data_IF_452040375847
#
_entry.id   IF_452040375847
#
_cell.length_a   1.000
_cell.length_b   1.000
_cell.length_c   1.000
_cell.angle_alpha   90.00
_cell.angle_beta   90.00
_cell.angle_gamma   90.00
#
_symmetry.space_group_name_H-M   'P 1'
#
loop_
_entity.id
_entity.type
_entity.pdbx_description
1 polymer ?
#
# COMPACT_ATOMS: atom_id res chain seq x y z
N UNK A 1 -26.11 -1.46 23.90
CA UNK A 1 -24.99 -1.81 24.90
C UNK A 1 -24.66 -0.48 25.92
N UNK A 2 -24.71 -1.32 26.93
CA UNK A 2 -23.91 0.08 28.34
C UNK A 2 -22.37 0.03 28.09
N UNK A 3 -22.03 0.83 29.14
CA UNK A 3 -20.50 0.90 28.98
C UNK A 3 -20.18 -0.51 30.11
N UNK A 4 -20.83 -0.91 30.90
CA UNK A 4 -20.74 -2.24 31.75
C UNK A 4 -20.92 -3.55 30.71
N UNK A 5 -22.00 -3.42 29.95
CA UNK A 5 -22.17 -4.33 28.94
C UNK A 5 -20.83 -4.81 27.88
N UNK A 6 -20.45 -3.31 27.11
CA UNK A 6 -19.51 -3.49 26.35
C UNK A 6 -17.96 -3.69 27.15
N UNK A 7 -18.00 -3.28 28.42
CA UNK A 7 -16.48 -4.14 29.19
C UNK A 7 -16.44 -5.27 29.47
N UNK A 8 -17.52 -6.27 29.57
CA UNK A 8 -17.74 -7.68 29.36
C UNK A 8 -17.88 -8.24 28.42
N UNK A 9 -17.90 -7.57 27.54
CA UNK A 9 -17.71 -8.23 26.00
C UNK A 9 -16.68 -8.23 25.27
N UNK A 10 -16.00 -6.44 25.77
CA UNK A 10 -14.95 -6.52 25.18
C UNK A 10 -13.67 -7.46 25.68
N UNK A 11 -13.87 -7.72 26.69
CA UNK A 11 -13.12 -8.65 27.61
C UNK A 11 -12.86 -10.30 26.81
N UNK A 12 -14.76 -10.76 27.46
CA UNK A 12 -14.72 -12.29 26.37
C UNK A 12 -13.83 -12.04 24.66
N UNK A 13 -13.83 -10.59 24.19
CA UNK A 13 -13.45 -11.03 22.80
C UNK A 13 -11.92 -10.38 22.95
N UNK A 14 -11.41 -9.93 23.76
CA UNK A 14 -9.88 -9.92 23.56
C UNK A 14 -9.20 -11.73 24.40
N UNK A 15 -9.96 -11.72 25.44
CA UNK A 15 -9.56 -13.44 25.21
C UNK A 15 -9.94 -14.39 24.23
N UNK A 16 -10.62 -14.45 23.78
CA UNK A 16 -10.30 -14.97 22.83
C UNK A 16 -10.02 -14.99 21.46
N UNK A 17 -9.50 -13.59 20.84
CA UNK A 17 -8.25 -13.22 20.58
C UNK A 17 -7.08 -13.63 20.66
N UNK A 18 -6.84 -13.68 22.04
CA UNK A 18 -5.47 -14.17 22.32
C UNK A 18 -5.05 -15.91 22.08
N UNK A 19 -6.49 -16.40 22.93
CA UNK A 19 -6.35 -17.80 22.54
C UNK A 19 -6.76 -18.23 20.91
N UNK A 20 -7.38 -17.55 20.24
CA UNK A 20 -7.08 -18.09 18.53
C UNK A 20 -5.47 -17.83 18.21
N UNK A 21 -5.04 -16.40 18.18
CA UNK A 21 -3.55 -16.24 18.41
C UNK A 21 -2.93 -16.76 18.75
N UNK A 22 -2.79 -17.98 19.95
CA UNK A 22 -1.79 -18.84 20.41
C UNK A 22 -1.93 -20.06 19.29
N UNK A 23 -3.51 -20.15 19.06
CA UNK A 23 -3.33 -21.67 17.89
C UNK A 23 -3.17 -21.54 16.55
N UNK A 24 -3.22 -20.22 16.10
CA UNK A 24 -2.81 -19.88 14.97
C UNK A 24 -1.04 -20.07 14.70
N UNK A 25 -0.75 -19.21 16.19
CA UNK A 25 1.26 -19.47 16.07
C UNK A 25 1.35 -20.72 16.18
N UNK A 26 0.94 -21.68 16.73
CA UNK A 26 1.36 -23.21 17.67
C UNK A 26 1.25 -24.13 15.92
N UNK A 27 0.25 -23.48 15.07
CA UNK A 27 -0.09 -24.29 13.72
C UNK A 27 -1.09 -25.00 14.30
N UNK A 28 -1.72 -25.19 15.25
CA UNK A 28 -2.70 -26.26 15.79
C UNK A 28 -4.41 -26.14 14.54
N UNK A 29 -4.28 -24.52 13.98
CA UNK A 29 -5.31 -24.56 12.63
C UNK A 29 -4.97 -24.23 11.63
N UNK A 30 -5.49 -24.95 10.50
CA UNK A 30 -5.78 -25.38 9.52
C UNK A 30 -4.96 -24.26 8.66
N UNK A 31 -4.12 -23.69 8.06
CA UNK A 31 -3.71 -22.65 6.87
C UNK A 31 -4.90 -22.08 6.32
N UNK A 32 -5.53 -22.98 5.62
CA UNK A 32 -6.35 -23.08 4.62
C UNK A 32 -7.64 -23.34 5.25
N UNK A 33 -8.83 -22.08 4.85
CA UNK A 33 -10.53 -23.19 5.02
C UNK A 33 -10.57 -24.09 4.62
N UNK A 34 -11.19 -25.16 4.55
CA UNK A 34 -11.54 -26.01 3.88
C UNK A 34 -12.95 -25.77 3.04
N UNK A 35 -13.86 -24.54 3.53
CA UNK A 35 -15.03 -24.19 2.86
C UNK A 35 -15.05 -23.77 1.06
N UNK A 36 -16.37 -23.95 0.34
CA UNK A 36 -16.33 -24.19 -0.48
C UNK A 36 -16.79 -22.57 -1.10
N UNK A 37 -16.88 -22.07 -2.03
CA UNK A 37 -17.62 -20.90 -2.27
C UNK A 37 -19.31 -21.17 -1.99
N UNK A 38 -19.51 -20.26 -0.84
CA UNK A 38 -21.40 -20.57 -0.64
C UNK A 38 -21.45 -20.79 0.67
N UNK A 39 -20.56 -21.77 1.12
CA UNK A 39 -20.67 -22.83 2.10
C UNK A 39 -21.18 -21.93 3.38
N UNK A 40 -20.22 -20.64 3.54
CA UNK A 40 -19.91 -18.99 4.62
C UNK A 40 -21.60 -18.61 4.25
N UNK A 41 -22.04 -18.47 3.11
CA UNK A 41 -23.69 -17.56 3.39
C UNK A 41 -24.45 -18.57 3.45
N UNK A 42 -24.43 -20.15 3.21
CA UNK A 42 -25.51 -20.78 3.25
C UNK A 42 -25.46 -21.01 4.54
N UNK A 43 -24.68 -20.80 5.61
CA UNK A 43 -24.60 -21.16 7.37
C UNK A 43 -25.46 -19.62 8.26
N UNK A 44 -25.20 -18.24 7.26
CA UNK A 44 -25.78 -16.98 7.55
C UNK A 44 -27.32 -16.87 7.44
N UNK A 45 -28.02 -16.71 8.68
CA UNK A 45 -29.74 -15.88 8.27
C UNK A 45 -29.73 -15.25 6.57
N UNK A 46 -30.88 -15.74 6.30
CA UNK A 46 -31.15 -15.69 4.66
C UNK A 46 -31.61 -13.91 4.59
N UNK A 47 -32.56 -13.44 6.10
CA UNK A 47 -32.71 -11.89 6.16
C UNK A 47 -32.07 -11.72 7.61
N UNK A 48 -32.03 -10.31 7.40
CA UNK A 48 -31.71 -9.51 8.56
C UNK A 48 -32.29 -9.95 9.77
N UNK A 49 -31.67 -10.20 10.88
CA UNK A 49 -32.61 -9.95 12.54
C UNK A 49 -33.63 -8.77 12.87
N UNK A 50 -34.55 -9.27 13.42
CA UNK A 50 -36.25 -8.60 13.77
C UNK A 50 -35.32 -8.06 14.81
N UNK A 51 -34.58 -8.55 15.66
CA UNK A 51 -34.28 -8.08 16.79
C UNK A 51 -33.28 -8.13 17.16
N UNK A 52 -32.39 -7.40 18.32
CA UNK A 52 -31.09 -7.59 18.55
C UNK A 52 -30.57 -9.11 19.62
N UNK A 53 -29.64 -9.26 19.27
CA UNK A 53 -29.28 -11.01 19.82
C UNK A 53 -28.25 -10.44 20.94
N UNK A 54 -28.38 -11.34 21.76
CA UNK A 54 -26.89 -10.94 23.09
C UNK A 54 -25.66 -10.91 22.54
N UNK A 55 -24.23 -10.56 22.53
CA UNK A 55 -23.17 -10.73 22.56
C UNK A 55 -22.39 -11.99 22.21
N UNK A 56 -22.85 -12.95 23.44
CA UNK A 56 -22.42 -14.58 23.27
C UNK A 56 -23.31 -15.32 21.84
N UNK A 57 -23.70 -14.81 21.58
CA UNK A 57 -24.69 -15.34 20.10
C UNK A 57 -24.13 -15.00 19.01
N UNK A 58 -23.30 -13.70 19.22
CA UNK A 58 -22.10 -13.37 18.04
C UNK A 58 -21.34 -14.45 18.10
N UNK A 59 -20.66 -14.65 19.22
CA UNK A 59 -19.23 -14.69 19.47
C UNK A 59 -19.35 -16.02 18.91
N UNK A 60 -20.61 -17.13 19.28
CA UNK A 60 -20.93 -18.73 18.71
C UNK A 60 -20.74 -18.28 17.24
N UNK A 61 -21.62 -17.62 16.46
CA UNK A 61 -21.43 -17.17 15.18
C UNK A 61 -20.18 -17.06 14.65
N UNK A 62 -19.56 -16.58 15.52
CA UNK A 62 -17.81 -15.89 15.26
C UNK A 62 -17.05 -17.31 15.11
N UNK A 63 -17.32 -17.88 16.22
CA UNK A 63 -16.48 -20.08 16.07
C UNK A 63 -16.97 -20.91 15.40
N UNK A 64 -18.45 -20.37 14.89
CA UNK A 64 -19.11 -22.11 14.38
C UNK A 64 -19.21 -21.69 12.69
N UNK A 65 -19.07 -20.29 12.66
CA UNK A 65 -19.44 -20.19 10.73
C UNK A 65 -18.40 -19.67 10.39
N UNK A 66 -17.69 -18.04 10.76
CA UNK A 66 -16.82 -17.30 10.49
C UNK A 66 -15.34 -17.88 10.50
N UNK A 67 -15.13 -18.40 11.64
CA UNK A 67 -13.58 -18.79 11.99
C UNK A 67 -13.22 -20.11 10.98
N UNK A 68 -13.60 -21.42 10.78
CA UNK A 68 -13.84 -22.13 9.69
C UNK A 68 -13.63 -21.68 8.29
N UNK A 69 -14.15 -20.89 8.39
CA UNK A 69 -14.09 -19.92 6.71
C UNK A 69 -12.60 -18.70 6.71
N UNK A 70 -11.52 -18.81 7.61
CA UNK A 70 -10.67 -18.31 7.39
C UNK A 70 -9.54 -18.74 7.01
N UNK A 71 -8.86 -18.13 6.04
CA UNK A 71 -7.57 -18.51 5.93
C UNK A 71 -6.37 -17.90 6.84
N UNK A 72 -5.63 -18.63 7.69
CA UNK A 72 -5.01 -18.15 9.16
C UNK A 72 -3.44 -17.67 8.57
N UNK A 73 -3.66 -16.16 7.65
CA UNK A 73 -2.36 -15.55 7.51
C UNK A 73 -1.28 -15.23 8.17
N UNK A 74 -1.17 -15.48 9.20
CA UNK A 74 -0.27 -15.37 10.22
C UNK A 74 0.23 -16.70 10.85
N UNK A 75 -0.30 -17.74 10.18
CA UNK A 75 0.26 -19.30 10.60
C UNK A 75 1.65 -19.53 10.04
N UNK A 76 2.59 -20.05 10.83
CA UNK A 76 3.83 -19.94 10.76
C UNK A 76 4.39 -21.24 8.98
N UNK A 77 2.88 -22.03 8.75
CA UNK A 77 3.44 -22.47 7.92
C UNK A 77 2.53 -21.79 6.36
N UNK A 78 2.27 -20.49 6.72
CA UNK A 78 1.20 -20.05 5.61
C UNK A 78 2.65 -18.95 4.25
N UNK A 79 2.49 -19.88 3.15
CA UNK A 79 3.68 -19.49 2.32
C UNK A 79 3.27 -18.98 1.05
N UNK A 80 1.90 -18.31 1.00
CA UNK A 80 1.11 -17.52 0.10
C UNK A 80 1.31 -15.80 0.22
N UNK A 81 1.19 -15.79 -0.90
CA UNK A 81 1.01 -14.06 -0.91
C UNK A 81 2.74 -13.01 -0.11
N UNK A 82 2.59 -11.89 -0.19
CA UNK A 82 3.14 -11.08 0.91
C UNK A 82 2.50 -11.16 2.16
N UNK A 83 2.97 -11.49 2.98
CA UNK A 83 2.22 -12.03 4.26
C UNK A 83 1.69 -10.17 4.70
N UNK A 84 0.42 -10.49 5.78
CA UNK A 84 -0.38 -9.18 6.13
C UNK A 84 0.02 -9.97 7.50
N UNK A 85 1.36 -9.18 8.34
CA UNK A 85 1.42 -9.59 9.82
C UNK A 85 0.76 -8.55 10.76
N UNK A 86 0.02 -8.55 11.64
CA UNK A 86 -1.05 -8.16 12.49
C UNK A 86 -0.20 -8.56 13.90
N UNK A 87 0.41 -7.94 14.71
CA UNK A 87 0.95 -7.60 15.97
C UNK A 87 -0.36 -7.45 16.71
N UNK A 88 -0.13 -8.16 18.05
CA UNK A 88 -1.50 -8.03 18.87
C UNK A 88 -1.29 -6.36 19.55
N UNK A 89 0.03 -6.35 19.55
CA UNK A 89 -0.12 -4.52 19.79
C UNK A 89 -0.95 -3.43 19.04
N UNK A 90 -0.68 -3.79 17.47
CA UNK A 90 -1.50 -3.49 16.32
C UNK A 90 -2.91 -3.02 16.72
N UNK A 91 -3.76 -4.61 17.40
CA UNK A 91 -5.39 -4.64 17.86
C UNK A 91 -5.52 -3.90 18.70
N UNK A 92 -4.59 -3.79 19.44
CA UNK A 92 -4.87 -2.68 20.62
C UNK A 92 -4.97 -1.09 20.19
N UNK A 93 -4.12 -1.03 18.97
CA UNK A 93 -4.02 0.67 18.41
C UNK A 93 -5.60 0.72 18.26
N UNK A 94 -5.61 -0.04 17.23
CA UNK A 94 -7.32 -0.05 16.20
C UNK A 94 -8.33 -0.24 17.42
N UNK A 95 -8.19 -1.32 18.23
CA UNK A 95 -9.17 -0.83 19.00
C UNK A 95 -9.84 0.49 19.93
N UNK A 96 -8.25 1.15 20.77
CA UNK A 96 -8.20 2.46 20.85
C UNK A 96 -8.21 3.19 19.93
N UNK A 97 -8.24 3.37 18.72
CA UNK A 97 -8.84 4.36 17.75
C UNK A 97 -9.95 4.72 17.31
N UNK A 98 -10.64 3.29 16.88
CA UNK A 98 -11.95 3.17 16.91
C UNK A 98 -12.69 3.38 18.20
N UNK A 99 -12.18 3.17 19.64
CA UNK A 99 -12.81 3.37 20.75
C UNK A 99 -13.05 5.38 21.03
N UNK A 100 -11.85 5.71 20.59
CA UNK A 100 -11.97 7.19 20.60
C UNK A 100 -12.94 7.80 19.61
N UNK A 101 -13.22 7.25 18.45
CA UNK A 101 -14.31 7.62 17.18
C UNK A 101 -13.80 9.06 16.48
N UNK A 102 -12.26 9.49 16.67
CA UNK A 102 -12.05 10.53 16.11
C UNK A 102 -12.07 10.61 14.51
N UNK A 103 -12.17 11.52 13.90
CA UNK A 103 -12.47 12.30 12.75
C UNK A 103 -11.48 13.10 11.99
N UNK A 104 -10.37 12.37 11.65
CA UNK A 104 -9.09 12.86 11.17
C UNK A 104 -9.33 13.60 9.43
N UNK A 105 -10.26 14.19 9.50
CA UNK A 105 -10.04 14.95 8.10
C UNK A 105 -9.38 15.90 7.97
N UNK A 106 -8.42 16.75 8.59
CA UNK A 106 -7.94 17.73 8.58
C UNK A 106 -7.62 18.23 10.65
N UNK A 107 -6.49 19.34 10.55
CA UNK A 107 -5.85 19.38 11.98
C UNK A 107 -6.93 19.60 12.73
N UNK A 108 -8.14 20.62 12.31
CA UNK A 108 -9.19 21.29 12.96
C UNK A 108 -10.21 20.29 13.41
N UNK A 109 -10.20 19.03 12.97
CA UNK A 109 -11.37 17.95 13.00
C UNK A 109 -10.64 17.01 13.84
N UNK A 110 -8.85 17.08 14.30
CA UNK A 110 -8.15 16.28 15.20
C UNK A 110 -7.41 16.32 14.93
N UNK A 111 -6.39 17.24 15.67
CA UNK A 111 -5.37 17.93 16.58
C UNK A 111 -4.33 16.76 16.26
N UNK A 112 -5.03 15.78 17.48
CA UNK A 112 -4.37 14.98 17.67
C UNK A 112 -3.64 13.68 16.72
N UNK A 113 -4.74 13.44 15.72
CA UNK A 113 -4.42 12.71 14.90
C UNK A 113 -3.45 12.95 13.82
N UNK A 114 -3.91 14.24 13.40
CA UNK A 114 -2.77 15.12 12.20
C UNK A 114 -1.34 14.89 13.10
N UNK A 115 -0.93 15.71 14.14
CA UNK A 115 -0.11 15.65 14.83
C UNK A 115 0.65 13.99 14.74
N UNK A 116 0.26 13.44 15.55
CA UNK A 116 0.52 11.69 15.57
C UNK A 116 0.97 11.32 14.07
N UNK A 117 0.09 11.68 12.82
CA UNK A 117 0.55 11.02 11.83
C UNK A 117 2.11 11.61 10.98
N UNK A 118 1.61 13.26 11.48
CA UNK A 118 3.08 13.89 10.86
C UNK A 118 4.23 12.90 11.55
N UNK A 119 4.77 13.13 12.62
CA UNK A 119 5.51 12.42 14.11
C UNK A 119 5.31 10.53 13.82
N UNK A 120 4.43 10.23 13.33
CA UNK A 120 5.17 8.34 13.26
C UNK A 120 5.23 8.74 11.67
N UNK A 121 4.85 8.77 10.65
CA UNK A 121 5.47 9.02 9.70
C UNK A 121 7.01 9.46 9.11
N UNK A 122 7.06 10.49 9.90
CA UNK A 122 8.69 11.40 9.99
C UNK A 122 9.99 10.31 11.19
N UNK A 123 9.07 9.30 11.90
CA UNK A 123 10.14 8.47 12.61
C UNK A 123 9.92 7.49 11.71
N UNK A 124 8.97 7.11 10.67
CA UNK A 124 9.05 5.77 10.04
C UNK A 124 10.18 6.15 8.51
N UNK A 125 10.17 7.62 8.06
CA UNK A 125 11.05 8.09 7.17
C UNK A 125 12.85 8.19 8.05
N UNK A 126 12.65 8.24 9.11
CA UNK A 126 14.08 8.32 9.81
C UNK A 126 14.84 7.04 10.22
N UNK A 127 13.75 6.04 10.49
CA UNK A 127 13.87 4.60 10.53
C UNK A 127 14.72 4.01 9.31
N UNK A 128 13.73 4.53 8.10
CA UNK A 128 14.21 4.09 6.89
C UNK A 128 15.33 4.58 5.95
N UNK A 129 16.19 5.53 6.69
CA UNK A 129 17.13 6.19 6.20
C UNK A 129 16.52 7.35 4.75
N UNK A 130 15.50 7.44 4.77
CA UNK A 130 15.22 8.54 3.97
C UNK A 130 15.14 10.11 4.14
N UNK A 131 16.11 10.57 2.76
CA UNK A 131 16.36 11.88 3.24
C UNK A 131 15.22 12.82 4.05
N UNK A 132 15.44 13.97 4.41
CA UNK A 132 14.78 14.96 5.64
C UNK A 132 13.65 15.97 4.56
N UNK A 133 13.69 15.66 2.95
CA UNK A 133 12.93 16.44 2.22
C UNK A 133 11.80 15.54 1.80
N UNK A 134 11.72 14.47 2.23
CA UNK A 134 10.30 13.61 2.01
C UNK A 134 9.56 13.75 3.36
N UNK A 135 8.25 14.04 3.13
CA UNK A 135 6.81 14.21 3.98
C UNK A 135 6.08 13.36 3.53
N UNK A 136 5.88 12.10 5.03
CA UNK A 136 4.63 10.95 4.90
C UNK A 136 2.90 11.22 5.22
N UNK A 137 2.73 10.60 4.07
CA UNK A 137 1.42 10.59 4.80
C UNK A 137 0.77 8.68 4.69
N UNK A 138 -0.04 8.55 5.90
CA UNK A 138 -0.94 7.17 5.39
C UNK A 138 -2.29 7.38 4.50
N UNK A 139 -2.18 6.33 3.63
CA UNK A 139 -2.83 6.16 3.39
C UNK A 139 -3.42 4.64 3.19
N UNK A 140 -4.63 3.69 2.68
CA UNK A 140 -4.81 2.73 2.72
C UNK A 140 -3.91 1.45 2.12
N UNK A 141 -3.99 1.95 1.01
CA UNK A 141 -2.72 0.55 0.10
C UNK A 141 -2.06 1.36 -0.69
N UNK A 142 -0.83 0.42 -0.82
CA UNK A 142 0.56 0.93 -1.85
C UNK A 142 -0.33 0.95 -3.51
N UNK A 143 -2.34 0.42 -3.55
CA UNK A 143 -2.41 0.98 -4.73
C UNK A 143 -2.91 2.28 -5.19
N UNK A 144 -3.59 2.83 -3.96
CA UNK A 144 -4.04 3.95 -3.71
C UNK A 144 -2.51 5.25 -4.05
N UNK A 145 -1.92 4.76 -2.71
CA UNK A 145 -0.06 5.33 -3.04
C UNK A 145 0.18 5.44 -4.65
N UNK A 146 0.06 4.44 -5.79
CA UNK A 146 1.00 4.13 -6.66
C UNK A 146 -0.13 5.30 -7.47
N UNK A 147 -1.83 5.20 -7.50
CA UNK A 147 -2.92 5.64 -8.01
C UNK A 147 -2.17 7.26 -7.83
N UNK A 148 -2.33 8.22 -6.65
CA UNK A 148 -1.33 9.39 -6.28
C UNK A 148 -0.63 9.73 -7.17
N UNK A 149 0.14 9.07 -6.82
CA UNK A 149 1.63 9.54 -7.47
C UNK A 149 1.99 9.74 -9.22
N UNK A 150 0.90 8.63 -9.75
CA UNK A 150 0.44 8.99 -10.80
C UNK A 150 -0.32 9.87 -11.67
N UNK A 151 -1.25 10.22 -10.31
CA UNK A 151 -1.73 11.65 -10.83
C UNK A 151 -0.78 13.00 -10.36
N UNK A 152 -0.28 12.59 -9.61
CA UNK A 152 0.77 14.05 -9.50
C UNK A 152 1.87 13.95 -10.61
N UNK A 153 2.05 12.70 -11.03
CA UNK A 153 3.02 12.77 -12.27
C UNK A 153 2.53 13.46 -13.52
N UNK A 154 1.28 13.20 -13.68
CA UNK A 154 0.49 13.54 -14.87
C UNK A 154 0.04 14.82 -14.38
N UNK A 155 -0.32 15.38 -13.67
CA UNK A 155 -0.42 17.17 -13.54
C UNK A 155 1.04 17.36 -13.19
N UNK A 156 1.96 17.27 -12.90
CA UNK A 156 3.15 18.13 -13.37
C UNK A 156 3.55 18.26 -14.51
N UNK A 157 3.84 17.32 -15.25
CA UNK A 157 3.97 16.81 -16.60
C UNK A 157 3.00 18.19 -17.34
N UNK A 158 1.82 18.26 -17.24
CA UNK A 158 0.50 18.91 -17.96
C UNK A 158 0.54 20.28 -17.26
N UNK A 159 1.69 20.72 -16.67
CA UNK A 159 1.17 21.82 -15.99
C UNK A 159 -0.47 22.11 -15.46
N UNK A 160 -1.01 21.40 -14.70
CA UNK A 160 -2.16 20.68 -13.89
C UNK A 160 -3.39 21.26 -14.90
N UNK A 161 -3.00 20.45 -16.34
CA UNK A 161 -4.49 20.58 -17.29
C UNK A 161 -5.81 20.27 -16.76
N UNK A 162 -5.85 19.03 -15.28
CA UNK A 162 -7.41 18.46 -15.04
C UNK A 162 -8.07 20.06 -14.57
N UNK A 163 -7.51 21.12 -14.01
CA UNK A 163 -8.41 22.22 -13.67
C UNK A 163 -8.46 23.29 -14.24
N UNK A 164 -7.91 23.02 -15.71
CA UNK A 164 -8.51 24.03 -16.75
C UNK A 164 -8.68 23.46 -18.22
N UNK A 165 -9.15 22.57 -18.39
CA UNK A 165 -9.87 21.88 -19.30
C UNK A 165 -9.85 19.79 -19.58
N UNK A 166 -9.18 19.65 -17.95
CA UNK A 166 -9.07 18.16 -17.90
C UNK A 166 -7.91 17.50 -19.18
N UNK A 167 -7.65 16.54 -18.92
CA UNK A 167 -6.88 15.33 -19.64
C UNK A 167 -6.83 15.86 -21.80
N UNK A 168 -8.32 16.12 -21.71
CA UNK A 168 -8.70 16.75 -23.15
C UNK A 168 -8.20 17.50 -23.67
N UNK A 169 -7.96 18.41 -22.73
CA UNK A 169 -6.50 19.37 -23.28
C UNK A 169 -4.85 19.09 -23.49
N UNK A 170 -4.84 18.09 -23.12
CA UNK A 170 -3.24 17.35 -23.33
C UNK A 170 -3.12 17.04 -24.56
N UNK A 171 -1.75 18.20 -25.26
CA UNK A 171 -1.93 17.85 -26.44
C UNK A 171 -0.70 16.54 -27.03
N UNK A 172 -0.49 15.98 -26.18
CA UNK A 172 0.57 14.58 -26.39
C UNK A 172 0.33 13.56 -25.44
N UNK A 173 0.44 12.61 -26.08
CA UNK A 173 0.33 10.81 -25.13
C UNK A 173 1.27 11.24 -24.07
N UNK A 174 0.70 11.21 -22.85
CA UNK A 174 1.60 10.53 -21.90
C UNK A 174 2.05 9.76 -21.70
N UNK A 175 2.98 8.91 -21.27
CA UNK A 175 3.52 7.34 -20.89
C UNK A 175 4.13 7.44 -19.86
N UNK A 176 3.94 6.21 -19.35
CA UNK A 176 4.69 5.79 -17.73
C UNK A 176 5.15 4.47 -18.43
N UNK A 177 6.57 4.24 -17.59
CA UNK A 177 7.49 3.16 -17.94
C UNK A 177 7.44 2.34 -16.75
N UNK A 178 7.45 1.25 -16.52
CA UNK A 178 7.47 -0.13 -15.57
C UNK A 178 7.79 -1.41 -16.07
N UNK A 179 8.79 -2.07 -15.14
CA UNK A 179 8.82 -3.16 -15.61
C UNK A 179 7.67 -4.64 -15.44
N UNK A 180 7.87 -5.82 -16.34
CA UNK A 180 6.31 -6.40 -16.26
C UNK A 180 6.29 -7.18 -15.28
N UNK A 181 7.62 -7.34 -14.05
CA UNK A 181 7.28 -7.89 -12.97
C UNK A 181 6.95 -7.02 -11.68
N UNK A 182 6.43 -5.61 -12.07
CA UNK A 182 5.93 -4.48 -10.88
C UNK A 182 4.05 -5.10 -10.53
N UNK A 183 3.89 -4.87 -9.50
CA UNK A 183 2.72 -5.49 -9.05
C UNK A 183 1.19 -4.68 -10.38
N UNK A 184 0.31 -5.69 -10.59
CA UNK A 184 -0.85 -5.21 -11.01
C UNK A 184 -1.60 -3.95 -10.54
N UNK A 185 -1.13 -3.37 -9.58
CA UNK A 185 -2.07 -1.91 -9.39
C UNK A 185 -1.35 -0.60 -10.01
N UNK A 186 -0.22 -0.85 -10.69
CA UNK A 186 0.33 0.43 -11.17
C UNK A 186 -0.46 0.57 -13.07
N UNK A 187 -0.92 -1.07 -13.36
CA UNK A 187 -1.79 -1.29 -14.02
C UNK A 187 -3.41 -0.50 -14.57
N UNK A 188 -3.63 -0.87 -13.26
CA UNK A 188 -4.81 -0.03 -12.51
C UNK A 188 -4.67 1.43 -12.50
N UNK A 189 -3.77 1.57 -11.93
CA UNK A 189 -3.62 3.27 -11.57
C UNK A 189 -3.25 3.91 -12.59
N UNK A 190 -2.75 3.29 -13.36
CA UNK A 190 -2.65 4.08 -14.86
C UNK A 190 -4.11 4.24 -15.43
N UNK A 191 -4.75 3.28 -15.64
CA UNK A 191 -6.21 3.92 -16.17
C UNK A 191 -7.21 4.59 -15.51
N UNK A 192 -7.23 4.78 -14.34
CA UNK A 192 -7.98 5.33 -13.68
C UNK A 192 -7.48 6.77 -13.34
N UNK A 193 -6.15 6.77 -13.43
CA UNK A 193 -5.49 8.19 -13.95
C UNK A 193 -5.58 8.85 -15.18
N UNK A 194 -6.37 8.23 -16.12
CA UNK A 194 -6.87 8.26 -17.46
C UNK A 194 -5.41 8.15 -18.12
N UNK A 195 -4.67 7.30 -17.90
CA UNK A 195 -3.70 6.68 -19.18
C UNK A 195 -4.32 5.54 -19.58
N UNK A 196 -4.16 5.43 -20.99
CA UNK A 196 -3.81 4.38 -21.88
C UNK A 196 -3.57 2.93 -21.75
N UNK A 197 -4.08 1.79 -21.82
CA UNK A 197 -3.06 0.58 -21.82
C UNK A 197 -2.01 0.62 -22.68
N UNK A 198 -2.37 1.64 -23.86
CA UNK A 198 -0.98 1.70 -24.95
C UNK A 198 0.13 2.75 -24.43
N UNK A 199 -0.62 3.75 -23.55
CA UNK A 199 0.58 4.60 -22.65
C UNK A 199 1.55 4.05 -21.59
N UNK A 200 1.36 2.44 -21.18
CA UNK A 200 1.90 1.73 -20.03
C UNK A 200 3.34 0.92 -20.81
N UNK A 201 4.17 1.77 -21.28
CA UNK A 201 5.88 1.06 -21.51
C UNK A 201 6.17 0.03 -20.56
N UNK A 202 6.47 -1.25 -21.06
CA UNK A 202 6.88 -2.10 -20.23
C UNK A 202 8.55 -2.41 -20.81
N UNK A 203 9.10 -2.31 -19.51
CA UNK A 203 10.77 -1.94 -19.68
C UNK A 203 11.20 -3.52 -19.36
N UNK A 204 12.11 -3.85 -20.38
CA UNK A 204 12.95 -5.18 -20.34
C UNK A 204 13.46 -5.50 -18.97
N UNK A 205 13.75 -6.68 -18.72
CA UNK A 205 14.77 -6.92 -17.24
C UNK A 205 15.73 -7.37 -17.49
N UNK A 206 16.84 -7.82 -16.72
CA UNK A 206 17.78 -8.54 -16.49
C UNK A 206 17.41 -10.08 -16.33
N UNK A 207 18.33 -10.83 -15.82
CA UNK A 207 18.82 -12.39 -15.90
C UNK A 207 17.60 -12.42 -14.29
N UNK A 208 18.04 -11.41 -13.35
CA UNK A 208 17.61 -11.20 -11.67
C UNK A 208 16.16 -10.40 -12.29
N UNK A 209 15.52 -10.11 -12.87
CA UNK A 209 14.45 -9.78 -13.42
C UNK A 209 14.21 -8.14 -12.89
N UNK A 210 15.00 -7.46 -12.58
CA UNK A 210 15.54 -6.11 -12.25
C UNK A 210 15.24 -5.35 -13.68
N UNK A 211 14.82 -3.95 -13.86
CA UNK A 211 14.14 -3.12 -14.68
C UNK A 211 15.56 -2.77 -15.55
N UNK A 212 15.84 -2.71 -16.79
CA UNK A 212 16.98 -2.64 -17.46
C UNK A 212 17.42 -1.19 -17.66
N UNK A 213 18.07 -0.46 -17.05
CA UNK A 213 17.51 1.44 -17.10
C UNK A 213 18.13 2.06 -18.62
N UNK A 214 19.41 1.23 -18.99
CA UNK A 214 19.41 1.41 -20.53
C UNK A 214 18.18 0.65 -21.55
N UNK A 215 17.53 0.44 -21.30
CA UNK A 215 16.43 -0.31 -21.81
C UNK A 215 14.98 0.68 -21.94
N UNK A 216 15.20 1.34 -21.00
CA UNK A 216 13.90 2.04 -20.29
C UNK A 216 14.77 3.65 -21.02
N UNK A 217 15.93 4.33 -20.95
CA UNK A 217 16.48 5.04 -22.04
C UNK A 217 15.88 5.21 -23.52
N UNK A 218 16.77 3.91 -23.89
CA UNK A 218 15.92 3.42 -25.23
C UNK A 218 14.80 3.72 -25.57
N UNK A 219 13.61 3.13 -24.81
CA UNK A 219 12.06 3.39 -24.90
C UNK A 219 11.98 4.96 -24.47
N UNK A 220 11.93 5.05 -23.63
CA UNK A 220 12.25 7.50 -24.05
C UNK A 220 11.88 7.50 -25.15
N UNK A 221 13.52 7.31 -25.59
CA UNK A 221 14.04 8.13 -26.90
C UNK A 221 13.19 8.03 -28.21
N UNK A 222 12.77 6.44 -28.00
CA UNK A 222 11.28 5.85 -28.94
C UNK A 222 10.33 6.81 -28.75
N UNK A 223 9.71 7.15 -27.53
CA UNK A 223 8.71 7.63 -27.61
C UNK A 223 8.60 8.97 -27.53
N UNK A 224 9.98 9.85 -27.65
CA UNK A 224 9.65 11.11 -28.05
C UNK A 224 9.70 11.36 -29.41
N UNK A 225 10.40 10.64 -30.17
CA UNK A 225 10.52 10.39 -31.55
C UNK A 225 9.16 10.21 -32.09
N UNK A 226 8.58 9.42 -31.58
CA UNK A 226 6.73 9.42 -32.14
C UNK A 226 5.68 10.49 -31.39
N UNK A 227 6.36 11.52 -31.07
CA UNK A 227 5.65 12.92 -30.36
C UNK A 227 5.13 12.11 -29.37
N UNK A 228 5.33 11.36 -28.50
CA UNK A 228 4.64 11.29 -26.59
C UNK A 228 5.38 12.34 -25.82
N UNK A 229 4.51 11.80 -24.47
CA UNK A 229 5.57 13.18 -23.57
C UNK A 229 5.77 11.92 -22.34
N UNK A 230 7.00 11.38 -22.15
CA UNK A 230 7.70 10.49 -20.76
C UNK A 230 6.93 11.43 -19.84
N UNK A 231 6.24 10.34 -18.78
CA UNK A 231 5.63 11.06 -17.89
C UNK A 231 5.89 10.86 -16.10
N UNK A 232 5.95 9.58 -16.24
CA UNK A 232 6.43 8.78 -15.20
C UNK A 232 6.92 7.42 -14.72
N UNK A 233 8.25 7.19 -14.50
CA UNK A 233 8.94 5.57 -14.18
C UNK A 233 8.04 4.88 -12.54
N UNK A 234 8.24 3.92 -12.01
CA UNK A 234 7.72 2.94 -11.55
C UNK A 234 8.91 2.16 -11.61
N UNK A 235 9.56 2.11 -10.28
CA UNK A 235 11.12 1.38 -9.70
C UNK A 235 9.80 0.56 -8.52
N UNK A 236 10.88 -0.90 -8.68
CA UNK A 236 10.05 -1.76 -7.34
C UNK A 236 11.26 -2.02 -6.70
N UNK A 237 10.84 -1.96 -5.41
CA UNK A 237 11.99 -2.74 -4.48
C UNK A 237 10.93 -3.79 -4.04
N UNK A 238 11.63 -5.10 -4.45
CA UNK A 238 11.16 -6.17 -3.93
C UNK A 238 9.57 -6.28 -5.04
N UNK A 239 9.64 -6.74 -6.21
CA UNK A 239 8.49 -7.27 -6.86
C UNK A 239 7.80 -8.52 -6.26
N UNK A 240 6.13 -8.50 -6.61
CA UNK A 240 5.67 -9.64 -6.17
C UNK A 240 5.97 -11.01 -6.16
N UNK A 241 6.17 -11.02 -7.73
CA UNK A 241 6.38 -12.56 -8.01
C UNK A 241 7.94 -13.14 -8.04
N UNK A 242 9.05 -12.51 -7.98
CA UNK A 242 10.34 -12.58 -7.98
C UNK A 242 10.99 -11.83 -7.12
N UNK A 243 10.69 -11.09 -5.78
CA UNK A 243 11.37 -10.16 -5.17
C UNK A 243 12.29 -9.32 -5.77
N UNK A 244 12.62 -9.31 -7.29
CA UNK A 244 13.38 -8.30 -7.59
C UNK A 244 13.55 -6.82 -7.00
N UNK A 245 14.52 -6.37 -7.12
CA UNK A 245 14.99 -5.03 -6.94
C UNK A 245 15.60 -3.77 -7.94
N UNK A 246 14.74 -3.38 -8.63
CA UNK A 246 14.70 -2.30 -9.58
C UNK A 246 16.44 -1.32 -9.07
N UNK A 247 17.66 -1.26 -10.08
CA UNK A 247 18.38 -0.35 -9.66
C UNK A 247 18.41 1.07 -9.70
N UNK A 248 17.29 1.82 -8.59
CA UNK A 248 16.99 2.92 -8.58
C UNK A 248 17.69 3.79 -8.76
N UNK A 249 19.13 3.86 -8.59
CA UNK A 249 20.08 5.06 -8.97
C UNK A 249 19.71 5.21 -10.78
N UNK A 250 20.49 4.37 -11.35
CA UNK A 250 20.39 4.37 -12.23
C UNK A 250 19.02 4.80 -13.32
N UNK A 251 18.08 4.03 -13.10
CA UNK A 251 16.56 4.86 -13.08
C UNK A 251 16.31 6.24 -12.67
N UNK A 252 16.82 6.67 -11.81
CA UNK A 252 16.38 8.00 -11.49
C UNK A 252 17.98 8.78 -12.18
N UNK A 253 18.60 8.72 -12.34
CA UNK A 253 19.43 9.46 -13.34
C UNK A 253 18.62 9.51 -14.50
N UNK A 254 18.53 8.39 -15.55
CA UNK A 254 17.46 8.57 -16.55
C UNK A 254 16.56 9.65 -15.87
N UNK A 255 15.59 9.32 -15.38
CA UNK A 255 14.29 10.02 -14.78
C UNK A 255 14.65 11.73 -14.82
N UNK A 256 15.66 11.81 -14.16
CA UNK A 256 16.23 13.44 -14.09
C UNK A 256 16.41 13.78 -15.22
N UNK A 257 17.32 12.69 -16.44
CA UNK A 257 17.31 13.34 -17.70
C UNK A 257 16.51 13.70 -18.60
N UNK A 258 15.29 12.98 -18.15
CA UNK A 258 14.17 13.21 -19.19
C UNK A 258 13.15 13.98 -18.15
N UNK A 259 12.97 14.38 -17.14
CA UNK A 259 12.15 15.04 -16.07
C UNK A 259 10.90 14.24 -15.89
N UNK A 260 11.41 12.83 -16.12
CA UNK A 260 9.95 11.96 -15.17
C UNK A 260 9.78 12.31 -13.54
N UNK A 261 8.75 11.86 -13.15
CA UNK A 261 8.30 11.49 -12.10
C UNK A 261 9.16 9.60 -11.81
N UNK A 262 9.85 9.74 -10.99
CA UNK A 262 10.06 8.94 -10.20
C UNK A 262 9.72 8.36 -9.43
N UNK A 263 8.15 7.35 -9.19
CA UNK A 263 8.16 6.54 -8.31
C UNK A 263 8.66 5.30 -7.47
N UNK A 264 8.59 5.23 -6.46
CA UNK A 264 9.22 3.88 -5.88
C UNK A 264 8.66 3.31 -5.12
N UNK A 265 7.93 2.10 -5.89
CA UNK A 265 7.68 1.00 -5.16
C UNK A 265 7.86 -0.20 -4.24
N UNK A 266 7.76 0.26 -2.73
CA UNK A 266 8.76 -0.32 -2.16
C UNK A 266 7.63 -1.04 -1.19
N UNK A 267 6.18 -1.30 -1.06
CA UNK A 267 5.09 -1.78 -0.89
C UNK A 267 5.46 -2.92 0.22
N UNK A 268 6.35 -3.88 0.15
CA UNK A 268 6.94 -4.91 0.94
C UNK A 268 8.74 -4.89 1.42
N UNK A 269 9.21 -4.84 0.12
CA UNK A 269 10.65 -4.36 0.32
C UNK A 269 11.69 -3.70 1.38
N UNK A 270 10.11 -2.03 0.48
CA UNK A 270 11.10 -0.72 1.49
C UNK A 270 11.15 -0.87 3.42
N UNK A 271 10.06 -1.67 3.41
CA UNK A 271 10.67 -1.70 5.51
C UNK A 271 11.61 -2.40 5.42
N UNK A 272 12.12 -3.63 4.46
CA UNK A 272 13.85 -3.89 5.43
C UNK A 272 15.06 -3.09 5.09
N UNK A 273 14.62 -1.51 4.86
CA UNK A 273 15.71 -0.29 5.05
C UNK A 273 15.94 0.50 5.99
N UNK A 274 14.90 -0.51 7.14
CA UNK A 274 15.29 -0.25 8.88
C UNK A 274 16.44 -0.60 8.81
N UNK A 275 17.11 -1.61 8.79
CA UNK A 275 17.98 -2.40 8.41
C UNK A 275 19.29 -1.39 7.97
N UNK A 276 20.76 -0.99 8.17
CA UNK A 276 21.13 -0.46 7.84
C UNK A 276 22.67 -1.31 6.56
N UNK A 277 22.11 -2.17 6.78
CA UNK A 277 22.60 -3.35 5.94
C UNK A 277 21.83 -3.18 4.80
N UNK A 278 20.62 -3.39 4.43
CA UNK A 278 19.83 -3.48 3.46
C UNK A 278 19.65 -1.96 2.34
N UNK A 279 19.97 -0.82 3.35
CA UNK A 279 20.24 0.75 2.83
C UNK A 279 20.55 0.64 1.60
N UNK A 280 21.60 0.03 0.96
CA UNK A 280 22.22 -0.05 -0.07
C UNK A 280 21.61 -0.42 -1.52
N UNK A 281 19.96 -1.41 -0.98
CA UNK A 281 19.46 -1.53 -2.24
C UNK A 281 18.45 -0.73 -2.31
N UNK A 282 18.65 0.75 -1.53
CA UNK A 282 17.93 1.83 -2.08
C UNK A 282 19.02 2.92 -2.12
N UNK A 283 19.99 2.52 -3.09
CA UNK A 283 21.01 3.77 -3.82
C UNK A 283 20.30 4.25 -4.76
N UNK A 284 20.80 5.62 -4.55
CA UNK A 284 19.56 7.11 -5.32
C UNK A 284 18.32 7.22 -4.64
N UNK A 285 17.71 6.75 -3.83
CA UNK A 285 16.65 6.85 -3.28
C UNK A 285 15.98 8.49 -3.32
N UNK A 286 16.82 8.95 -2.75
CA UNK A 286 16.72 10.93 -3.10
C UNK A 286 16.51 11.34 -4.37
N UNK A 287 17.02 10.81 -5.66
CA UNK A 287 15.88 10.88 -6.76
C UNK A 287 14.90 10.65 -6.84
N UNK A 288 14.18 9.92 -5.97
CA UNK A 288 12.54 9.68 -6.00
C UNK A 288 11.59 10.94 -5.81
N UNK A 289 10.59 10.82 -6.65
CA UNK A 289 9.54 12.26 -6.48
C UNK A 289 8.73 11.15 -5.38
N UNK A 290 8.59 10.45 -5.21
CA UNK A 290 7.68 9.52 -4.15
C UNK A 290 8.19 8.00 -3.96
N UNK A 291 7.46 7.65 -2.81
CA UNK A 291 8.05 6.09 -2.02
C UNK A 291 6.70 5.81 -1.52
N UNK A 292 6.35 4.36 -1.95
CA UNK A 292 5.50 3.67 -0.79
C UNK A 292 6.04 2.97 -0.05
N UNK A 293 5.72 2.76 1.08
CA UNK A 293 6.23 1.55 1.88
C UNK A 293 4.42 1.25 2.79
N UNK A 294 4.60 -0.21 2.81
CA UNK A 294 3.08 -0.71 3.18
C UNK A 294 3.56 -1.72 5.12
N UNK A 295 3.50 -0.68 5.89
CA UNK A 295 3.75 -0.93 7.54
C UNK A 295 2.78 -2.46 7.73
N UNK A 296 1.28 -2.35 6.82
CA UNK A 296 0.69 -3.68 7.28
C UNK A 296 1.24 -5.13 6.50
N UNK A 297 2.20 -4.96 5.83
CA UNK A 297 2.83 -6.06 5.34
C UNK A 297 3.84 -6.79 6.18
N UNK A 298 5.13 -5.97 6.47
CA UNK A 298 6.14 -6.43 6.88
C UNK A 298 6.24 -5.57 8.57
N UNK A 299 5.68 -4.78 9.12
CA UNK A 299 5.95 -4.14 9.90
C UNK A 299 5.13 -4.31 11.24
N UNK A 300 3.93 -5.33 11.11
CA UNK A 300 3.20 -6.24 11.73
C UNK A 300 1.79 -4.83 12.10
N UNK A 301 1.87 -3.62 11.12
CA UNK A 301 0.55 -2.99 11.37
C UNK A 301 -0.91 -3.50 10.83
N UNK A 302 -1.80 -3.25 11.70
CA UNK A 302 -3.10 -4.08 10.99
C UNK A 302 -3.45 -3.19 9.39
N UNK A 303 -4.07 -3.91 8.61
CA UNK A 303 -4.39 -3.77 7.22
C UNK A 303 -5.82 -2.74 7.17
N UNK A 304 -5.86 -1.73 6.90
CA UNK A 304 -4.88 -1.31 6.08
C UNK A 304 -4.43 -0.37 6.54
N UNK A 305 -3.06 -0.40 6.15
CA UNK A 305 -1.99 0.97 6.18
C UNK A 305 -0.72 1.16 5.45
N UNK A 306 -0.61 2.10 4.53
CA UNK A 306 0.62 2.14 3.95
C UNK A 306 0.96 3.30 4.03
N UNK A 307 1.90 3.43 4.30
CA UNK A 307 2.93 5.04 3.91
C UNK A 307 3.28 5.71 2.51
N UNK A 308 2.74 6.31 2.06
CA UNK A 308 3.07 7.68 1.19
C UNK A 308 3.93 8.79 1.41
N UNK A 309 5.34 8.37 0.71
CA UNK A 309 6.60 9.49 1.09
C UNK A 309 6.12 10.52 -0.43
N UNK A 310 6.40 11.64 -0.19
CA UNK A 310 6.33 12.67 -1.52
C UNK A 310 7.81 13.47 -1.52
N UNK A 311 8.75 13.88 -2.11
CA UNK A 311 9.59 14.49 -1.55
C UNK A 311 8.91 16.41 -1.98
N UNK A 312 7.79 16.67 -2.98
CA UNK A 312 7.34 17.94 -2.49
C UNK A 312 5.95 17.77 -2.45
N UNK A 313 5.14 17.85 -1.17
CA UNK A 313 3.86 17.69 -0.58
C UNK A 313 2.68 19.16 -1.50
N UNK A 314 3.46 19.98 -2.23
CA UNK A 314 2.29 20.89 -2.78
C UNK A 314 2.30 20.06 -4.12
N UNK A 315 2.66 19.24 -4.67
CA UNK A 315 1.92 17.75 -5.56
C UNK A 315 0.68 17.37 -5.38
N UNK A 316 0.76 17.01 -3.95
CA UNK A 316 -0.57 16.35 -3.27
C UNK A 316 -1.62 17.44 -2.98
N UNK A 317 -1.40 18.76 -2.51
CA UNK A 317 -2.59 19.66 -2.79
C UNK A 317 -3.41 20.58 -3.26
N UNK A 318 -2.33 20.13 -4.81
CA UNK A 318 -2.98 20.56 -5.99
C UNK A 318 -3.82 19.57 -6.75
N UNK A 319 -3.85 18.21 -6.63
CA UNK A 319 -4.75 17.06 -6.97
C UNK A 319 -5.65 16.53 -6.93
#
# INVERSE_FOLDING_TARGET
MTPEEFRTAAHTLVDWIADYRAKVYSGELPVLSANRPGDVRAALPAAPPEAPEPFDAVMRDLEAIVLPGCTNWQSPNFFGYFPSNNALAAVLGDLASTGLAQLGLNWQSSPALTELEETTTDWLRQMLGLPEVFRGVIQGTASEATLVALICARERTTGYAAARGGLQSAGKPLVIYVSGHAHSSVDKAALLAGFGREQLRLIETDEAFAMRADALEAAIHEDLERGAQPCAVVATTGTTGTTAIDPIDAIGRVAQAHGLWLHVDGAMGGSAMILPECRPLWAGIERADSIVVNPHKWLGVSMDCSVYFVRDPQHLVRV
#
